data_IF_560508448655
#
_entry.id   IF_560508448655
#
_cell.length_a   1.000
_cell.length_b   1.000
_cell.length_c   1.000
_cell.angle_alpha   90.00
_cell.angle_beta   90.00
_cell.angle_gamma   90.00
#
_symmetry.space_group_name_H-M   'P 1'
#
loop_
_entity.id
_entity.type
_entity.pdbx_description
1 polymer ?
#
# COMPACT_ATOMS: atom_id res chain seq x y z
N UNK A 1 -2.66 -10.01 15.50
CA UNK A 1 -4.28 -9.90 16.49
C UNK A 1 -5.07 -10.81 15.73
N UNK A 2 -5.83 -11.28 16.72
CA UNK A 2 -7.03 -12.42 15.69
C UNK A 2 -8.00 -11.84 15.99
N UNK A 3 -8.20 -11.35 14.69
CA UNK A 3 -9.55 -10.73 14.25
C UNK A 3 -11.18 -11.89 14.30
N UNK A 4 -10.73 -13.19 14.34
CA UNK A 4 -12.00 -13.47 14.51
C UNK A 4 -12.07 -13.75 16.29
N UNK A 5 -11.26 -13.53 17.53
CA UNK A 5 -11.62 -13.76 18.76
C UNK A 5 -12.15 -12.36 19.16
N UNK A 6 -11.82 -10.85 18.39
CA UNK A 6 -12.17 -9.75 18.34
C UNK A 6 -13.90 -9.23 17.90
N UNK A 7 -14.12 -10.27 17.05
CA UNK A 7 -15.38 -10.51 16.19
C UNK A 7 -16.40 -11.21 17.21
N UNK A 8 -16.12 -12.26 17.49
CA UNK A 8 -16.60 -13.05 18.57
C UNK A 8 -17.15 -12.24 20.14
N UNK A 9 -15.99 -11.90 20.58
CA UNK A 9 -16.51 -10.79 21.95
C UNK A 9 -17.63 -9.94 21.72
N UNK A 10 -17.22 -8.94 20.52
CA UNK A 10 -18.37 -7.75 20.08
C UNK A 10 -19.76 -8.73 19.95
N UNK A 11 -19.85 -10.14 19.37
CA UNK A 11 -21.10 -10.25 18.60
C UNK A 11 -21.78 -10.83 20.03
N UNK A 12 -20.96 -11.16 21.66
CA UNK A 12 -21.17 -11.26 22.73
C UNK A 12 -21.43 -10.65 23.40
N UNK A 13 -21.02 -9.24 23.09
CA UNK A 13 -21.10 -8.41 23.91
C UNK A 13 -22.37 -7.68 23.48
N UNK A 14 -22.95 -7.26 22.33
CA UNK A 14 -23.61 -6.77 21.68
C UNK A 14 -25.35 -7.93 21.85
N UNK A 15 -25.10 -8.96 21.78
CA UNK A 15 -26.38 -9.62 22.22
C UNK A 15 -26.59 -9.80 23.72
N UNK A 16 -25.80 -9.50 24.73
CA UNK A 16 -25.63 -9.72 26.30
C UNK A 16 -26.45 -8.00 26.45
N UNK A 17 -26.19 -6.95 25.43
CA UNK A 17 -27.02 -5.87 25.71
C UNK A 17 -28.41 -5.85 25.17
N UNK A 18 -28.64 -6.14 24.13
CA UNK A 18 -29.85 -6.25 23.20
C UNK A 18 -31.10 -7.17 24.16
N UNK A 19 -30.78 -8.82 24.96
CA UNK A 19 -31.62 -9.22 25.47
C UNK A 19 -32.96 -8.64 26.92
N UNK A 20 -32.11 -7.50 27.36
CA UNK A 20 -32.56 -6.51 28.41
C UNK A 20 -33.47 -5.48 28.02
N UNK A 21 -33.45 -5.35 26.32
CA UNK A 21 -34.76 -4.04 25.95
C UNK A 21 -35.18 -5.06 24.96
N UNK A 22 -36.64 -5.37 25.26
CA UNK A 22 -37.97 -5.36 24.42
C UNK A 22 -37.85 -4.26 24.30
N UNK A 23 -37.72 -3.42 23.25
CA UNK A 23 -38.27 -2.52 22.18
C UNK A 23 -39.54 -2.62 21.88
N UNK A 24 -40.53 -2.38 21.95
CA UNK A 24 -41.81 -2.93 21.32
C UNK A 24 -42.06 -1.42 20.53
N UNK A 25 -41.13 -2.02 19.30
CA UNK A 25 -40.92 -0.73 18.34
C UNK A 25 -42.07 -1.07 17.29
N UNK A 26 -43.15 0.04 17.17
CA UNK A 26 -43.96 0.35 16.18
C UNK A 26 -42.65 0.39 14.95
N UNK A 27 -43.64 -0.27 13.64
CA UNK A 27 -42.83 -0.47 12.86
C UNK A 27 -41.64 0.70 12.08
N UNK A 28 -42.74 1.80 11.89
CA UNK A 28 -41.92 2.73 11.49
C UNK A 28 -40.38 2.47 12.36
N UNK A 29 -40.08 2.74 13.43
CA UNK A 29 -39.25 3.13 14.08
C UNK A 29 -37.73 1.56 14.24
N UNK A 30 -38.26 0.59 13.67
CA UNK A 30 -37.59 -0.62 13.16
C UNK A 30 -37.29 -0.43 11.56
N UNK A 31 -38.00 0.39 10.88
CA UNK A 31 -37.65 0.17 9.78
C UNK A 31 -36.50 1.68 9.61
N UNK A 32 -36.66 2.51 10.32
CA UNK A 32 -35.66 3.65 10.64
C UNK A 32 -34.06 3.53 10.57
N UNK A 33 -34.52 1.98 12.59
CA UNK A 33 -33.06 1.90 13.28
C UNK A 33 -32.51 0.94 11.64
N UNK A 34 -33.10 -0.33 11.10
CA UNK A 34 -32.39 -0.91 10.34
C UNK A 34 -31.62 0.40 9.26
N UNK A 35 -32.36 1.43 8.22
CA UNK A 35 -32.16 1.93 7.56
C UNK A 35 -30.34 2.92 8.22
N UNK A 36 -30.57 3.12 9.22
CA UNK A 36 -29.36 3.79 10.05
C UNK A 36 -28.50 2.82 10.39
N UNK A 37 -28.17 1.45 10.41
CA UNK A 37 -27.47 0.98 10.64
C UNK A 37 -26.98 0.35 9.56
N UNK A 38 -27.88 0.12 7.92
CA UNK A 38 -27.28 0.24 6.60
C UNK A 38 -26.24 1.19 6.29
N UNK A 39 -26.87 2.57 6.94
CA UNK A 39 -26.09 3.65 6.50
C UNK A 39 -25.20 3.79 6.82
N UNK A 40 -24.59 3.53 8.05
CA UNK A 40 -23.56 3.13 9.12
C UNK A 40 -22.60 2.61 8.78
N UNK A 41 -23.25 0.93 8.21
CA UNK A 41 -22.38 0.06 8.04
C UNK A 41 -21.42 0.76 6.57
N UNK A 42 -21.73 1.09 5.77
CA UNK A 42 -21.66 1.69 4.37
C UNK A 42 -20.46 2.67 4.98
N UNK A 43 -21.04 3.72 5.23
CA UNK A 43 -19.77 4.73 6.08
C UNK A 43 -18.93 4.27 6.50
N UNK A 44 -18.72 3.00 7.56
CA UNK A 44 -17.78 2.54 8.04
C UNK A 44 -16.72 1.74 6.88
N UNK A 45 -17.45 0.91 5.75
CA UNK A 45 -16.93 0.02 4.58
C UNK A 45 -16.24 1.81 3.66
N UNK A 46 -16.74 2.39 3.50
CA UNK A 46 -16.25 3.82 2.83
C UNK A 46 -15.19 4.43 3.45
N UNK A 47 -14.92 4.30 4.50
CA UNK A 47 -13.69 4.90 5.29
C UNK A 47 -12.72 4.24 5.56
N UNK A 48 -13.20 2.77 6.01
CA UNK A 48 -12.12 1.58 5.58
C UNK A 48 -11.67 1.65 5.13
N UNK A 49 -12.27 1.64 3.65
CA UNK A 49 -11.24 1.35 2.08
C UNK A 49 -10.99 2.51 1.72
N UNK A 50 -11.30 4.24 2.41
CA UNK A 50 -10.98 5.25 1.88
C UNK A 50 -9.27 5.46 2.16
N UNK A 51 -9.48 5.18 3.66
CA UNK A 51 -7.89 5.19 4.45
C UNK A 51 -7.16 3.52 4.44
N UNK A 52 -7.70 2.37 4.04
CA UNK A 52 -6.51 1.26 3.21
C UNK A 52 -6.24 2.16 2.03
N UNK A 53 -6.55 2.74 1.17
CA UNK A 53 -5.64 3.15 0.13
C UNK A 53 -4.61 4.32 0.08
N UNK A 54 -5.55 5.25 0.85
CA UNK A 54 -4.66 6.48 1.44
C UNK A 54 -3.56 6.03 2.36
N UNK A 55 -3.30 5.05 2.86
CA UNK A 55 -2.59 4.57 3.80
C UNK A 55 -1.41 4.22 3.54
N UNK A 56 -1.07 3.99 2.46
CA UNK A 56 -0.18 3.60 1.07
C UNK A 56 0.50 4.73 0.65
N UNK A 57 0.36 5.77 0.67
CA UNK A 57 1.06 6.99 -0.16
C UNK A 57 1.82 7.73 0.98
N UNK A 58 2.93 6.92 1.63
CA UNK A 58 4.00 7.19 2.65
C UNK A 58 5.58 8.30 1.99
N UNK A 59 5.32 8.16 0.72
CA UNK A 59 5.72 9.39 0.38
C UNK A 59 5.89 11.01 1.13
N UNK A 60 6.77 11.70 1.87
CA UNK A 60 7.24 12.63 2.71
C UNK A 60 8.10 13.41 1.76
N UNK A 61 8.24 14.57 2.09
CA UNK A 61 9.13 15.79 1.21
C UNK A 61 10.14 15.67 1.97
N UNK A 62 11.41 15.61 1.28
CA UNK A 62 12.75 16.06 1.90
C UNK A 62 13.01 14.78 2.77
N UNK A 63 12.25 13.29 2.75
CA UNK A 63 13.00 12.32 3.13
C UNK A 63 12.63 11.30 2.19
N UNK A 64 13.43 10.59 2.13
CA UNK A 64 14.19 9.57 0.70
C UNK A 64 13.49 8.57 0.74
N UNK A 65 12.74 7.81 0.14
CA UNK A 65 11.58 6.77 0.21
C UNK A 65 12.64 5.77 0.30
N UNK A 66 12.57 4.89 1.36
CA UNK A 66 12.82 3.32 1.72
C UNK A 66 12.33 2.59 0.30
N UNK A 67 13.59 1.81 -0.16
CA UNK A 67 13.42 0.56 -1.76
C UNK A 67 12.23 0.04 -1.06
N UNK A 68 12.04 -0.64 0.20
CA UNK A 68 11.03 -1.82 0.55
C UNK A 68 9.54 -0.32 0.55
N UNK A 69 9.44 0.64 0.78
CA UNK A 69 7.95 1.36 0.82
C UNK A 69 7.36 0.77 -0.43
N UNK A 70 6.00 0.84 0.29
CA UNK A 70 4.98 1.28 -0.59
C UNK A 70 4.65 2.03 -1.66
N UNK A 71 5.30 3.21 -1.70
CA UNK A 71 5.45 4.38 -2.74
C UNK A 71 6.46 3.85 -4.01
N UNK A 72 7.81 3.71 -3.34
CA UNK A 72 8.50 2.90 -4.24
C UNK A 72 8.91 1.32 -5.04
N UNK A 73 7.64 0.71 -4.34
CA UNK A 73 7.17 -0.37 -5.62
C UNK A 73 5.69 -0.22 -6.20
N UNK A 74 4.95 0.84 -6.17
CA UNK A 74 4.40 1.48 -7.02
C UNK A 74 4.81 1.81 -8.41
N UNK A 75 6.14 3.14 -7.62
CA UNK A 75 6.75 3.96 -8.71
C UNK A 75 7.65 2.59 -9.81
N UNK A 76 8.36 1.63 -8.96
CA UNK A 76 8.85 0.65 -9.72
C UNK A 76 7.46 -0.18 -10.86
N UNK A 77 6.66 -0.31 -10.25
CA UNK A 77 5.64 -0.98 -11.01
C UNK A 77 4.95 -0.14 -11.86
N UNK A 78 4.67 1.30 -12.02
CA UNK A 78 4.42 1.83 -12.97
C UNK A 78 5.69 2.41 -14.24
N UNK A 79 7.07 2.12 -13.85
CA UNK A 79 8.19 2.50 -14.42
C UNK A 79 8.66 1.13 -15.44
N UNK A 80 8.47 0.36 -14.84
CA UNK A 80 8.76 -1.38 -15.38
C UNK A 80 6.84 -1.26 -16.70
N UNK A 81 5.98 -1.11 -16.27
CA UNK A 81 5.00 -1.16 -17.17
C UNK A 81 5.20 -0.07 -18.45
N UNK A 82 5.68 1.23 -18.12
CA UNK A 82 5.84 2.43 -19.05
C UNK A 82 7.18 1.84 -20.16
N UNK A 83 7.57 0.91 -19.49
CA UNK A 83 9.09 0.93 -20.37
C UNK A 83 8.83 -0.18 -21.75
N UNK A 84 9.48 0.20 -22.52
CA UNK A 84 9.81 -0.12 -23.91
C UNK A 84 9.49 -1.63 -23.68
N UNK A 85 10.13 -2.59 -22.87
CA UNK A 85 9.44 -4.08 -22.80
C UNK A 85 8.45 -3.64 -22.14
N UNK A 86 7.30 -3.14 -21.17
CA UNK A 86 6.08 -2.87 -21.09
C UNK A 86 5.12 -2.80 -21.96
N UNK A 87 5.40 -1.56 -23.27
CA UNK A 87 4.70 -1.50 -23.87
C UNK A 87 5.19 -2.83 -25.48
N UNK A 88 5.91 -3.72 -25.34
CA UNK A 88 5.95 -5.09 -26.18
C UNK A 88 5.43 -6.01 -25.58
N UNK A 89 4.57 -5.60 -24.47
CA UNK A 89 3.79 -7.04 -23.95
C UNK A 89 4.40 -7.63 -22.36
N UNK A 90 5.37 -7.15 -22.10
CA UNK A 90 5.87 -7.61 -20.81
C UNK A 90 4.93 -7.03 -19.72
N UNK A 91 4.69 -8.03 -18.88
CA UNK A 91 4.17 -7.33 -18.20
C UNK A 91 4.40 -6.98 -16.39
N UNK A 92 4.65 -6.40 -15.21
CA UNK A 92 5.02 -7.11 -13.90
C UNK A 92 3.62 -7.80 -12.91
N UNK A 93 3.75 -8.65 -12.97
CA UNK A 93 2.92 -9.32 -11.91
C UNK A 93 2.91 -9.42 -10.67
N UNK A 94 4.10 -9.50 -10.23
CA UNK A 94 4.48 -9.19 -8.80
C UNK A 94 6.06 -8.75 -8.75
N UNK A 95 5.74 -7.65 -7.73
CA UNK A 95 7.05 -7.53 -6.85
C UNK A 95 7.10 -8.22 -5.68
N UNK A 96 8.12 -9.29 -5.94
CA UNK A 96 8.50 -10.13 -4.46
C UNK A 96 9.43 -9.54 -3.13
N UNK A 97 10.32 -9.34 -3.82
CA UNK A 97 11.47 -8.62 -2.38
C UNK A 97 12.26 -7.37 -2.94
N UNK A 98 11.83 -6.05 -2.73
CA UNK A 98 12.76 -5.39 -2.37
C UNK A 98 13.56 -4.98 -1.64
N UNK A 99 14.97 -4.59 -1.88
CA UNK A 99 16.17 -4.02 -0.96
C UNK A 99 17.57 -2.93 -1.38
N UNK A 100 17.58 -2.42 0.35
CA UNK A 100 18.65 -1.59 -0.97
C UNK A 100 19.66 -2.46 -1.00
N UNK A 101 20.56 -1.61 -1.99
CA UNK A 101 21.52 -2.37 -2.74
C UNK A 101 22.80 -1.55 -2.80
N UNK A 102 24.00 -1.84 -2.61
CA UNK A 102 25.31 -1.41 -2.07
C UNK A 102 26.27 -1.67 -2.96
N UNK A 103 25.96 -1.41 -4.22
CA UNK A 103 27.36 -1.84 -5.48
C UNK A 103 28.66 -0.76 -4.97
N UNK A 104 28.97 -0.18 -4.84
CA UNK A 104 30.06 1.08 -3.79
C UNK A 104 29.21 1.92 -2.79
N UNK A 105 30.20 2.03 -2.33
CA UNK A 105 30.19 3.11 -0.95
C UNK A 105 30.34 4.49 -1.18
N UNK A 106 29.29 5.11 -0.08
CA UNK A 106 28.41 4.75 1.25
C UNK A 106 26.88 4.49 0.70
N UNK A 107 26.86 3.13 1.70
CA UNK A 107 25.50 2.47 1.50
C UNK A 107 24.89 3.72 1.72
N UNK A 108 23.41 4.55 1.35
CA UNK A 108 22.96 5.59 1.62
C UNK A 108 21.68 4.90 2.31
N UNK A 109 22.17 3.25 2.61
CA UNK A 109 20.51 2.36 3.01
C UNK A 109 20.65 2.62 4.41
N UNK A 110 19.31 3.19 4.86
CA UNK A 110 18.20 3.64 5.76
C UNK A 110 18.26 4.66 6.09
N UNK A 111 19.28 6.04 5.46
CA UNK A 111 19.45 7.55 5.27
C UNK A 111 18.56 8.39 4.56
N UNK A 112 17.59 8.78 5.32
CA UNK A 112 16.23 9.48 4.97
C UNK A 112 16.39 10.85 4.23
N UNK A 113 17.93 11.06 4.62
CA UNK A 113 18.19 12.91 4.00
C UNK A 113 19.25 12.37 2.66
N UNK A 114 19.25 11.32 2.39
CA UNK A 114 20.44 10.79 1.42
C UNK A 114 19.78 11.30 0.27
N UNK A 115 20.91 11.57 -1.35
CA UNK A 115 20.56 12.64 -2.33
C UNK A 115 19.91 11.58 -3.32
N UNK A 116 20.11 10.27 -3.53
CA UNK A 116 20.20 8.52 -3.97
C UNK A 116 20.50 7.61 -3.12
N UNK A 117 19.18 6.64 -3.48
CA UNK A 117 19.11 5.61 -3.26
C UNK A 117 19.27 4.18 -4.30
N UNK A 118 20.23 3.45 -3.65
CA UNK A 118 20.18 2.16 -4.56
C UNK A 118 19.18 0.85 -4.21
N UNK A 119 18.70 0.48 -4.95
CA UNK A 119 17.79 -0.56 -4.38
C UNK A 119 17.76 -1.76 -5.89
N UNK A 120 17.48 -2.77 -4.94
CA UNK A 120 17.24 -3.92 -6.26
C UNK A 120 15.96 -4.54 -5.81
N UNK A 121 15.38 -5.08 -6.82
CA UNK A 121 13.99 -6.13 -6.64
C UNK A 121 13.93 -7.20 -7.55
N UNK A 122 13.66 -8.31 -7.04
CA UNK A 122 13.24 -9.56 -7.40
C UNK A 122 11.48 -9.30 -7.65
N UNK A 123 11.18 -9.97 -9.12
CA UNK A 123 10.33 -9.65 -9.56
C UNK A 123 10.18 -10.49 -10.49
N UNK A 124 8.41 -10.69 -10.85
CA UNK A 124 7.62 -11.58 -11.65
C UNK A 124 6.99 -10.55 -13.16
N UNK A 125 7.69 -11.10 -13.85
CA UNK A 125 6.77 -10.85 -15.17
C UNK A 125 6.22 -12.07 -15.67
N UNK A 126 4.87 -11.74 -16.98
CA UNK A 126 4.63 -12.99 -17.79
C UNK A 126 5.93 -13.20 -18.85
N UNK A 127 7.23 -13.27 -18.38
CA UNK A 127 8.61 -13.71 -19.48
C UNK A 127 8.97 -14.69 -18.66
N UNK A 128 8.66 -14.40 -17.41
CA UNK A 128 9.72 -15.11 -16.08
C UNK A 128 10.32 -14.29 -14.68
N UNK A 129 10.83 -15.27 -14.36
CA UNK A 129 11.34 -14.45 -12.92
C UNK A 129 12.69 -13.19 -13.65
N UNK A 130 12.76 -11.95 -12.93
CA UNK A 130 13.61 -11.34 -13.23
C UNK A 130 14.37 -10.31 -11.84
N UNK A 131 15.61 -10.03 -11.66
CA UNK A 131 15.94 -9.26 -10.76
C UNK A 131 16.02 -7.50 -11.59
N UNK A 132 16.07 -6.40 -10.99
CA UNK A 132 16.06 -5.04 -11.11
C UNK A 132 16.77 -4.42 -10.47
N UNK A 133 17.98 -3.97 -10.86
CA UNK A 133 18.28 -2.93 -10.07
C UNK A 133 18.49 -1.63 -10.14
N UNK A 134 18.09 -0.37 -9.46
CA UNK A 134 17.54 0.51 -9.88
C UNK A 134 17.99 1.61 -8.78
N UNK A 135 17.75 3.00 -9.45
CA UNK A 135 18.49 4.50 -8.12
C UNK A 135 17.00 4.69 -8.07
N UNK A 136 16.92 5.43 -6.71
CA UNK A 136 15.90 6.66 -6.76
C UNK A 136 16.61 7.58 -6.20
N UNK A 137 16.73 8.62 -7.62
CA UNK A 137 16.88 10.49 -6.45
C UNK A 137 16.20 11.52 -6.87
N UNK A 138 16.45 12.32 -6.78
CA UNK A 138 15.77 13.38 -6.20
C UNK A 138 15.66 14.11 -7.60
N UNK A 139 14.08 14.57 -8.23
CA UNK A 139 13.85 15.25 -9.54
C UNK A 139 14.09 16.58 -9.47
N UNK A 140 13.45 17.03 -7.64
CA UNK A 140 14.10 18.50 -7.74
C UNK A 140 14.77 19.10 -6.38
N UNK A 141 15.60 19.85 -6.87
CA UNK A 141 16.04 20.85 -5.15
C UNK A 141 15.05 21.02 -4.53
N UNK A 142 13.90 21.21 -4.57
CA UNK A 142 13.12 20.96 -3.15
C UNK A 142 12.58 19.29 -2.83
N UNK A 143 13.22 18.71 -2.80
CA UNK A 143 12.79 16.96 -2.49
C UNK A 143 11.74 17.07 -2.53
N UNK A 144 10.65 17.47 -3.39
CA UNK A 144 9.20 16.84 -3.67
C UNK A 144 8.79 16.38 -4.69
N UNK A 145 10.20 15.40 -5.81
CA UNK A 145 9.72 14.69 -6.80
C UNK A 145 10.84 13.63 -6.84
N UNK A 146 10.84 12.11 -6.87
CA UNK A 146 11.62 11.46 -6.54
C UNK A 146 11.29 10.47 -8.04
N UNK A 147 12.63 10.24 -8.63
CA UNK A 147 12.47 9.81 -9.80
C UNK A 147 13.62 8.23 -9.95
N UNK A 148 12.52 7.15 -10.49
CA UNK A 148 13.70 6.06 -10.24
C UNK A 148 13.87 5.66 -11.69
N UNK A 149 15.34 5.56 -11.64
CA UNK A 149 15.74 4.95 -13.30
C UNK A 149 16.50 3.61 -12.72
N UNK A 150 15.94 2.81 -13.56
CA UNK A 150 16.50 1.34 -13.70
C UNK A 150 17.89 1.06 -14.25
N UNK A 151 18.70 0.84 -13.53
CA UNK A 151 20.23 1.02 -13.86
C UNK A 151 20.97 -0.58 -14.43
N UNK A 152 20.68 -1.60 -13.84
CA UNK A 152 20.86 -2.95 -14.56
C UNK A 152 19.10 -3.45 -14.61
N UNK A 153 18.68 -4.45 -15.72
CA UNK A 153 17.45 -5.19 -15.83
C UNK A 153 17.99 -6.68 -15.91
N UNK A 154 17.48 -7.75 -15.79
CA UNK A 154 17.40 -9.25 -16.37
C UNK A 154 16.78 -9.18 -17.12
N UNK A 155 15.36 -8.64 -17.53
CA UNK A 155 14.39 -8.53 -18.51
C UNK A 155 14.99 -8.47 -19.64
#
# INVERSE_FOLDING_TARGET
>A
MDFTAVFLYIKEAISKRLAGHSIDLTGTLKTGLVRGAIAAALALVLFAGYTFIRGGVQFKPGYMPQCESPFTRDLLTKVVNESIAGQQGVKLLQVDEVADFAVRAPATSGDPHAEFRNCSAFVRTNAGRAILFFQLTWGSFKKDEVWLEITQSSL
#
